data_IF_109915201266
#
_entry.id   IF_109915201266
#
_cell.length_a   1.000
_cell.length_b   1.000
_cell.length_c   1.000
_cell.angle_alpha   90.00
_cell.angle_beta   90.00
_cell.angle_gamma   90.00
#
_symmetry.space_group_name_H-M   'P 1'
#
loop_
_entity.id
_entity.type
_entity.pdbx_description
1 polymer ?
#
# COMPACT_ATOMS: atom_id res chain seq x y z
N UNK A 1 23.27 -22.71 1.30
CA UNK A 1 24.40 -22.00 0.46
C UNK A 1 25.06 -21.00 1.40
N UNK A 2 24.39 -20.08 1.24
CA UNK A 2 25.02 -19.03 2.16
C UNK A 2 25.75 -18.85 3.46
N UNK A 3 25.09 -19.86 4.23
CA UNK A 3 25.89 -19.66 6.04
C UNK A 3 27.01 -21.11 5.42
N UNK A 4 27.61 -21.40 4.14
CA UNK A 4 28.45 -22.03 3.51
C UNK A 4 29.69 -21.54 3.71
N UNK A 5 29.27 -20.29 2.43
CA UNK A 5 30.29 -19.42 1.83
C UNK A 5 30.43 -17.93 3.33
N UNK A 6 30.26 -18.19 4.35
CA UNK A 6 29.95 -17.31 5.14
C UNK A 6 30.05 -15.31 5.10
N UNK A 7 29.19 -15.36 3.52
CA UNK A 7 28.93 -14.50 3.61
C UNK A 7 28.01 -13.77 4.02
N UNK A 8 27.77 -12.71 5.09
CA UNK A 8 26.27 -11.88 6.05
C UNK A 8 25.74 -11.29 5.16
N UNK A 9 24.32 -11.12 4.51
CA UNK A 9 23.62 -10.05 3.95
C UNK A 9 22.83 -9.31 5.16
N UNK A 10 23.37 -7.80 4.67
CA UNK A 10 22.62 -6.55 5.41
C UNK A 10 21.01 -7.06 5.41
N UNK A 11 20.65 -6.76 3.89
CA UNK A 11 19.34 -6.59 3.61
C UNK A 11 19.02 -7.71 3.17
N UNK A 12 17.65 -8.03 2.59
CA UNK A 12 17.20 -9.19 1.87
C UNK A 12 15.68 -8.45 1.12
N UNK A 13 15.76 -7.89 0.18
CA UNK A 13 14.55 -7.28 -0.52
C UNK A 13 13.41 -8.58 -1.69
N UNK A 14 12.20 -8.63 -0.49
CA UNK A 14 11.40 -9.54 -1.19
C UNK A 14 10.20 -8.52 -2.43
N UNK A 15 10.62 -9.08 -3.30
CA UNK A 15 8.90 -9.10 -4.27
C UNK A 15 8.91 -10.11 -5.06
N UNK A 16 8.18 -10.67 -3.63
CA UNK A 16 7.70 -12.64 -4.16
C UNK A 16 6.54 -12.23 -4.28
N UNK A 17 5.19 -12.95 -4.46
CA UNK A 17 4.18 -13.22 -4.44
C UNK A 17 3.53 -12.63 -3.35
N UNK A 18 2.25 -12.13 -3.00
CA UNK A 18 1.81 -10.76 -1.65
C UNK A 18 1.82 -12.57 -0.15
N UNK A 19 1.40 -13.55 -0.66
CA UNK A 19 1.41 -14.79 0.13
C UNK A 19 2.50 -15.52 0.18
N UNK A 20 3.63 -15.08 -0.29
CA UNK A 20 4.94 -15.54 0.19
C UNK A 20 5.71 -14.58 1.19
N UNK A 21 5.23 -12.96 1.26
CA UNK A 21 6.15 -11.79 2.12
C UNK A 21 6.21 -12.67 3.46
N UNK A 22 5.64 -12.99 4.64
CA UNK A 22 5.57 -13.47 5.79
C UNK A 22 6.45 -14.43 6.30
N UNK A 23 6.66 -15.45 4.96
CA UNK A 23 7.41 -16.57 5.31
C UNK A 23 9.11 -15.98 4.29
N UNK A 24 8.70 -15.31 3.56
CA UNK A 24 10.14 -14.59 3.45
C UNK A 24 11.09 -13.69 4.37
N UNK A 25 10.09 -12.82 4.89
CA UNK A 25 10.77 -11.73 6.05
C UNK A 25 10.97 -12.82 7.52
N UNK A 26 10.36 -13.76 7.44
CA UNK A 26 10.80 -14.71 8.54
C UNK A 26 12.39 -15.22 8.61
N UNK A 27 12.57 -15.85 6.83
CA UNK A 27 13.87 -16.15 6.78
C UNK A 27 15.16 -15.45 6.60
N UNK A 28 14.61 -14.31 6.38
CA UNK A 28 15.59 -13.04 6.14
C UNK A 28 16.14 -12.60 7.42
N UNK A 29 15.28 -12.17 8.40
CA UNK A 29 15.76 -12.03 9.86
C UNK A 29 16.18 -13.08 10.69
N UNK A 30 15.52 -14.49 10.50
CA UNK A 30 16.49 -15.58 11.07
C UNK A 30 17.89 -16.01 10.28
N UNK A 31 18.18 -15.47 9.40
CA UNK A 31 19.28 -15.29 8.63
C UNK A 31 20.18 -13.91 8.87
N UNK A 32 20.15 -13.21 10.11
CA UNK A 32 20.78 -12.30 10.62
C UNK A 32 20.59 -11.08 9.42
N UNK A 33 19.55 -10.79 8.43
CA UNK A 33 19.77 -9.32 7.37
C UNK A 33 17.90 -8.95 8.03
N UNK A 34 18.47 -7.45 7.60
CA UNK A 34 16.67 -7.06 7.41
C UNK A 34 15.82 -7.34 6.35
N UNK A 35 14.74 -6.87 6.34
CA UNK A 35 13.84 -7.51 5.66
C UNK A 35 13.40 -6.18 4.36
N UNK A 36 13.68 -5.55 3.84
CA UNK A 36 12.69 -4.76 3.24
C UNK A 36 11.73 -5.21 1.79
N UNK A 37 10.37 -5.14 2.07
CA UNK A 37 9.48 -5.83 1.47
C UNK A 37 8.06 -5.04 0.66
N UNK A 38 8.20 -5.51 -0.12
CA UNK A 38 7.12 -5.28 -1.00
C UNK A 38 5.79 -5.07 -0.89
N UNK A 39 4.66 -3.91 -0.57
CA UNK A 39 3.17 -4.23 -0.18
C UNK A 39 2.49 -5.22 -0.99
N UNK A 40 1.17 -5.63 -0.04
CA UNK A 40 1.04 -5.27 0.86
C UNK A 40 2.19 -6.30 2.15
N UNK A 41 2.80 -5.91 3.20
CA UNK A 41 3.61 -6.15 3.94
C UNK A 41 3.38 -7.98 4.28
N UNK A 42 1.86 -7.84 4.38
CA UNK A 42 0.98 -9.51 4.96
C UNK A 42 0.13 -9.60 4.56
N UNK A 43 -0.75 -10.14 4.65
CA UNK A 43 -2.13 -10.31 4.41
C UNK A 43 -3.34 -10.34 5.46
N UNK A 44 -2.56 -10.99 6.30
CA UNK A 44 -3.72 -10.49 7.74
C UNK A 44 -3.19 -9.71 8.75
N UNK A 45 -3.35 -9.10 9.75
CA UNK A 45 -3.17 -8.05 10.38
C UNK A 45 -2.23 -8.81 11.64
N UNK A 46 -2.84 -9.94 12.31
CA UNK A 46 -2.18 -11.00 13.34
C UNK A 46 -0.89 -11.15 12.74
N UNK A 47 -0.38 -11.31 11.46
CA UNK A 47 0.87 -11.56 10.77
C UNK A 47 1.63 -10.62 11.12
N UNK A 48 1.07 -8.98 11.49
CA UNK A 48 2.50 -7.82 11.98
C UNK A 48 2.66 -8.39 13.52
N UNK A 49 2.06 -8.57 14.21
CA UNK A 49 1.69 -8.72 15.75
C UNK A 49 3.19 -10.41 16.02
N UNK A 50 2.83 -11.18 15.06
CA UNK A 50 4.05 -12.21 14.70
C UNK A 50 5.42 -12.00 14.14
N UNK A 51 5.21 -11.31 13.31
CA UNK A 51 6.18 -10.31 12.75
C UNK A 51 7.43 -8.97 13.98
N UNK A 52 6.94 -8.75 15.05
CA UNK A 52 7.36 -8.04 15.53
C UNK A 52 8.08 -8.61 16.92
N UNK A 53 7.54 -9.86 16.98
CA UNK A 53 8.05 -10.61 17.65
C UNK A 53 9.51 -10.94 17.29
N UNK A 54 9.19 -11.19 16.26
CA UNK A 54 10.88 -11.81 15.17
C UNK A 54 11.67 -10.90 14.88
N UNK A 55 10.97 -9.44 15.07
CA UNK A 55 12.03 -8.15 15.03
C UNK A 55 12.49 -8.22 16.17
N UNK A 56 11.86 -8.40 17.61
CA UNK A 56 12.51 -8.22 18.91
C UNK A 56 13.08 -9.42 19.13
N UNK A 57 13.27 -10.89 19.22
CA UNK A 57 13.61 -11.69 19.04
C UNK A 57 15.61 -11.98 18.12
N UNK A 58 15.49 -10.97 17.00
CA UNK A 58 16.04 -11.14 16.21
C UNK A 58 16.99 -10.13 16.10
N UNK A 59 16.43 -8.95 16.75
CA UNK A 59 17.32 -7.11 16.57
C UNK A 59 17.33 -6.81 15.08
N UNK A 60 16.37 -7.46 14.68
CA UNK A 60 16.26 -7.42 12.82
C UNK A 60 15.25 -6.53 12.68
N UNK A 61 14.97 -5.32 11.37
CA UNK A 61 14.03 -4.46 10.88
C UNK A 61 13.54 -5.27 9.55
N UNK A 62 12.22 -4.98 9.74
CA UNK A 62 11.54 -4.86 8.35
C UNK A 62 10.82 -3.53 8.45
N UNK A 63 11.37 -3.49 6.83
CA UNK A 63 10.58 -1.97 6.48
C UNK A 63 10.12 -2.36 4.86
N UNK A 64 8.95 -1.49 5.17
CA UNK A 64 7.80 -1.81 4.17
C UNK A 64 7.72 -0.81 2.94
N UNK A 65 7.50 -1.24 1.62
CA UNK A 65 7.24 0.26 0.46
C UNK A 65 6.00 0.68 0.50
N UNK A 66 6.61 1.63 1.54
CA UNK A 66 5.38 2.85 1.21
C UNK A 66 5.13 3.70 0.58
N UNK A 67 5.82 3.76 -0.75
CA UNK A 67 6.30 4.82 -1.59
C UNK A 67 5.22 5.70 -1.98
N UNK A 68 4.46 5.64 -1.72
CA UNK A 68 3.47 7.21 -1.80
C UNK A 68 3.30 8.28 -0.87
N UNK A 69 4.01 7.97 0.39
CA UNK A 69 4.49 9.00 1.51
C UNK A 69 6.05 9.45 1.04
N UNK A 70 6.58 9.19 -0.07
CA UNK A 70 7.56 9.70 -0.05
C UNK A 70 7.07 10.87 -1.59
N UNK A 71 5.69 10.78 -2.42
CA UNK A 71 5.71 11.68 -3.22
C UNK A 71 5.50 12.96 -2.65
N UNK A 72 5.93 13.86 -3.78
CA UNK A 72 5.89 15.25 -3.39
C UNK A 72 4.99 16.08 -2.67
N UNK A 73 3.21 15.53 -3.71
CA UNK A 73 2.30 16.05 -3.62
C UNK A 73 1.56 15.60 -2.75
N UNK A 74 2.07 14.30 -1.65
CA UNK A 74 1.62 13.84 -0.82
C UNK A 74 2.13 14.44 0.13
N UNK A 75 3.33 14.37 0.35
CA UNK A 75 4.02 14.88 1.32
C UNK A 75 3.38 16.46 1.57
N UNK A 76 3.69 17.42 1.02
CA UNK A 76 3.10 18.45 0.80
C UNK A 76 1.39 18.58 1.48
N UNK A 77 0.64 17.92 0.98
CA UNK A 77 -0.53 17.09 1.78
C UNK A 77 -0.58 16.94 3.21
N UNK A 78 -0.16 16.07 3.27
CA UNK A 78 -0.28 15.53 4.61
C UNK A 78 0.74 16.98 5.33
N UNK A 79 1.98 17.46 5.39
CA UNK A 79 2.13 18.88 6.38
C UNK A 79 1.05 19.74 6.44
N UNK A 80 0.52 20.12 4.85
CA UNK A 80 -1.10 20.77 5.43
C UNK A 80 -2.32 20.84 6.09
N UNK A 81 -2.53 19.52 5.91
CA UNK A 81 -3.22 18.76 6.94
C UNK A 81 -2.71 18.55 8.22
N UNK A 82 -1.91 18.21 8.64
CA UNK A 82 -1.16 18.49 9.90
C UNK A 82 -0.80 19.31 10.44
N UNK A 83 -1.31 21.03 10.02
CA UNK A 83 -1.14 22.27 10.48
C UNK A 83 -2.40 22.82 10.42
N UNK A 84 -3.53 22.07 10.19
CA UNK A 84 -4.74 22.25 10.16
C UNK A 84 -5.77 21.84 12.03
N UNK A 85 -6.33 22.60 12.25
CA UNK A 85 -6.97 21.94 13.56
C UNK A 85 -7.45 20.43 13.20
N UNK A 86 -7.53 19.83 14.10
CA UNK A 86 -7.84 18.31 13.93
C UNK A 86 -9.50 18.09 13.97
N UNK A 87 -9.91 19.13 14.20
CA UNK A 87 -11.37 18.91 14.12
C UNK A 87 -12.26 18.78 13.18
N UNK A 88 -11.84 19.07 11.97
CA UNK A 88 -12.36 19.65 10.23
C UNK A 88 -12.23 18.29 9.52
N UNK A 89 -13.14 17.47 9.35
CA UNK A 89 -13.55 16.43 8.49
C UNK A 89 -13.18 16.95 6.66
N UNK A 90 -12.71 16.06 5.76
CA UNK A 90 -12.32 16.81 5.22
C UNK A 90 -12.87 15.62 3.31
N UNK A 91 -14.17 15.99 2.87
CA UNK A 91 -14.80 14.85 1.77
C UNK A 91 -13.80 14.58 0.75
N UNK A 92 -13.00 12.94 0.88
CA UNK A 92 -12.85 12.90 -0.41
C UNK A 92 -13.35 11.39 -1.00
N UNK A 93 -12.89 12.10 -2.50
CA UNK A 93 -13.78 11.00 -3.63
C UNK A 93 -11.82 9.92 -4.04
N UNK A 94 -11.71 9.08 -3.71
CA UNK A 94 -10.63 8.23 -4.59
C UNK A 94 -11.37 7.36 -6.02
N UNK A 95 -11.01 7.12 -6.49
CA UNK A 95 -11.30 6.06 -7.73
C UNK A 95 -10.27 5.99 -8.50
N UNK A 96 -9.78 4.59 -8.66
CA UNK A 96 -8.64 3.68 -9.19
C UNK A 96 -8.77 2.85 -9.55
N UNK A 97 -8.38 3.21 -11.14
CA UNK A 97 -9.00 1.76 -12.19
C UNK A 97 -7.92 1.86 -13.28
N UNK A 98 -6.92 0.45 -12.82
CA UNK A 98 -6.19 -0.23 -13.36
C UNK A 98 -6.51 -1.36 -14.40
N UNK A 99 -7.12 -1.21 -15.26
CA UNK A 99 -7.34 -2.23 -16.45
C UNK A 99 -6.34 -3.59 -16.58
N UNK A 100 -6.59 -4.45 -16.17
CA UNK A 100 -5.68 -5.50 -16.18
C UNK A 100 -6.23 -6.80 -17.19
N UNK A 101 -5.42 -7.38 -18.11
CA UNK A 101 -5.89 -8.45 -19.04
C UNK A 101 -6.24 -9.83 -18.22
N UNK A 102 -6.70 -10.87 -18.92
CA UNK A 102 -6.71 -12.44 -18.65
C UNK A 102 -5.76 -13.05 -17.38
N UNK A 103 -4.30 -12.62 -18.22
CA UNK A 103 -3.34 -13.35 -17.46
C UNK A 103 -3.32 -12.69 -15.56
N UNK A 104 -4.08 -11.43 -15.21
CA UNK A 104 -4.42 -11.03 -13.79
C UNK A 104 -4.90 -11.97 -13.25
N UNK A 105 -6.09 -12.95 -13.87
CA UNK A 105 -6.95 -13.66 -12.95
C UNK A 105 -6.46 -15.15 -13.23
N UNK A 106 -5.57 -15.51 -14.14
CA UNK A 106 -5.02 -16.48 -14.27
C UNK A 106 -4.14 -16.92 -13.55
N UNK A 107 -2.94 -15.41 -13.03
CA UNK A 107 -1.82 -15.61 -11.97
C UNK A 107 -2.13 -15.55 -10.31
N UNK A 108 -1.43 -16.29 -9.79
CA UNK A 108 -1.42 -15.56 -8.15
C UNK A 108 -2.51 -14.24 -8.15
N UNK A 109 -2.52 -13.00 -8.82
CA UNK A 109 -2.98 -12.43 -8.38
C UNK A 109 -4.39 -12.06 -8.20
N UNK A 110 -5.28 -12.97 -9.61
CA UNK A 110 -6.39 -12.59 -9.08
C UNK A 110 -7.11 -14.02 -8.23
N UNK A 111 -6.31 -14.82 -7.50
CA UNK A 111 -6.30 -16.36 -6.26
C UNK A 111 -6.61 -14.78 -5.18
N UNK A 112 -8.11 -14.59 -4.55
CA UNK A 112 -7.73 -14.34 -3.43
C UNK A 112 -7.05 -14.41 -2.31
N UNK A 113 -6.83 -15.95 -2.04
CA UNK A 113 -5.79 -16.13 -1.19
C UNK A 113 -4.41 -16.29 -1.12
N UNK A 114 -3.97 -16.06 -2.32
CA UNK A 114 -2.74 -15.23 -2.43
C UNK A 114 -2.11 -14.14 -2.56
N UNK A 115 -3.90 -13.14 -3.31
CA UNK A 115 -3.26 -11.64 -3.08
C UNK A 115 -4.11 -10.30 -2.20
N UNK A 116 -4.82 -11.66 -1.82
CA UNK A 116 -5.96 -11.14 -0.42
C UNK A 116 -7.19 -10.11 -1.13
N UNK A 117 -6.76 -10.60 -2.36
CA UNK A 117 -8.11 -9.54 -3.35
C UNK A 117 -7.96 -8.57 -3.82
N UNK A 118 -8.90 -7.54 -4.23
CA UNK A 118 -8.17 -6.81 -5.52
C UNK A 118 -8.34 -5.07 -4.55
N UNK A 119 -8.89 -5.20 -3.52
CA UNK A 119 -8.69 -3.78 -2.32
C UNK A 119 -7.34 -4.20 -2.06
N UNK A 120 -6.66 -5.20 -1.35
CA UNK A 120 -5.21 -5.21 -1.05
C UNK A 120 -4.18 -5.02 -2.09
N UNK A 121 -4.59 -5.46 -2.90
CA UNK A 121 -3.80 -5.80 -4.16
C UNK A 121 -3.21 -4.24 -5.09
N UNK A 122 -4.49 -3.55 -4.96
CA UNK A 122 -4.34 -2.19 -5.64
C UNK A 122 -4.87 -0.73 -4.60
N UNK A 123 -5.23 -1.10 -3.41
CA UNK A 123 -6.06 -0.19 -2.79
C UNK A 123 -4.76 0.18 -1.52
N UNK A 124 -4.35 -1.16 -1.25
CA UNK A 124 -3.72 -1.14 0.21
C UNK A 124 -2.61 0.24 -0.02
N UNK A 125 -2.09 0.68 -1.06
CA UNK A 125 -1.34 2.41 -1.17
C UNK A 125 -2.39 3.39 -1.04
N UNK A 126 -3.47 3.72 -1.48
CA UNK A 126 -4.28 4.45 -0.93
C UNK A 126 -4.96 4.68 0.22
N UNK A 127 -5.29 3.33 0.55
CA UNK A 127 -5.70 3.02 1.88
C UNK A 127 -4.61 3.70 3.18
N UNK A 128 -3.40 3.20 3.18
CA UNK A 128 -2.26 3.77 3.59
C UNK A 128 -1.56 5.10 3.53
N UNK A 129 -1.60 5.48 2.77
CA UNK A 129 -1.69 7.25 1.97
C UNK A 129 -2.88 7.57 3.00
N UNK A 130 -3.93 7.35 2.80
CA UNK A 130 -5.20 7.97 3.12
C UNK A 130 -5.03 8.12 4.82
N UNK A 131 -4.58 7.17 5.55
CA UNK A 131 -4.44 6.89 6.86
C UNK A 131 -3.48 7.71 7.38
N UNK A 132 -2.23 7.41 6.50
CA UNK A 132 -1.18 8.92 6.71
C UNK A 132 -1.39 10.30 6.84
N UNK A 133 -2.25 10.45 5.95
CA UNK A 133 -2.29 12.07 5.83
C UNK A 133 -3.85 13.06 7.05
N UNK A 134 -4.33 11.89 6.98
CA UNK A 134 -6.20 12.19 7.39
C UNK A 134 -6.70 11.36 9.12
N UNK A 135 -5.52 10.59 9.50
CA UNK A 135 -5.31 10.10 10.98
C UNK A 135 -6.06 8.60 10.93
N UNK A 136 -6.33 8.03 12.01
CA UNK A 136 -6.87 6.48 11.91
C UNK A 136 -8.17 6.78 11.65
N UNK A 137 -8.22 4.84 11.47
CA UNK A 137 -9.79 4.45 10.79
C UNK A 137 -10.72 4.85 12.06
N UNK A 138 -11.67 5.57 11.77
CA UNK A 138 -13.08 5.25 12.62
C UNK A 138 -14.11 4.60 12.25
N UNK A 139 -14.30 4.33 10.69
CA UNK A 139 -15.57 3.14 10.29
C UNK A 139 -14.78 2.69 9.12
N UNK A 140 -15.07 1.58 8.78
CA UNK A 140 -15.01 1.00 7.33
C UNK A 140 -16.52 0.20 6.58
N UNK A 141 -17.21 0.45 5.69
CA UNK A 141 -18.01 0.06 4.80
C UNK A 141 -18.03 -0.48 3.49
N UNK A 142 -17.25 -1.41 3.03
CA UNK A 142 -17.78 -2.11 1.98
C UNK A 142 -19.13 -2.17 1.15
N UNK A 143 -19.12 -1.63 -0.27
CA UNK A 143 -20.51 -1.50 -0.66
C UNK A 143 -20.89 -2.77 -1.83
N UNK A 144 -19.63 -2.61 -2.19
CA UNK A 144 -19.23 -3.65 -3.38
C UNK A 144 -17.75 -4.37 -3.26
N UNK A 145 -18.11 -5.97 -3.56
CA UNK A 145 -16.72 -6.75 -3.54
C UNK A 145 -17.06 -7.75 -3.88
N UNK A 146 -16.41 -7.49 -5.49
CA UNK A 146 -16.59 -8.61 -6.68
C UNK A 146 -14.81 -8.63 -7.30
N UNK A 147 -15.20 -9.77 -8.08
CA UNK A 147 -13.52 -10.04 -8.79
C UNK A 147 -12.81 -8.82 -9.03
N UNK A 148 -13.24 -8.01 -9.68
CA UNK A 148 -12.76 -6.74 -10.38
C UNK A 148 -12.72 -6.01 -10.20
N UNK A 149 -13.72 -5.26 -9.36
CA UNK A 149 -14.09 -4.21 -8.39
C UNK A 149 -14.45 -4.24 -6.78
N UNK A 150 -14.24 -3.01 -6.27
CA UNK A 150 -14.29 -2.81 -5.31
C UNK A 150 -14.82 -1.42 -4.47
N UNK A 151 -15.81 -1.25 -3.94
CA UNK A 151 -16.22 0.03 -3.99
C UNK A 151 -16.86 0.34 -1.62
N UNK A 152 -16.52 1.23 -1.64
CA UNK A 152 -16.95 1.75 -0.17
C UNK A 152 -16.97 3.09 0.27
N UNK A 153 -16.93 3.31 1.52
CA UNK A 153 -17.08 4.50 2.07
C UNK A 153 -15.55 4.30 3.40
N UNK A 154 -14.79 5.21 3.83
CA UNK A 154 -13.56 5.04 5.07
C UNK A 154 -13.76 6.19 5.50
N UNK A 155 -14.22 5.85 6.82
CA UNK A 155 -14.20 7.03 7.87
C UNK A 155 -12.75 7.16 8.71
N UNK A 156 -12.26 8.54 8.42
CA UNK A 156 -10.85 8.37 9.02
C UNK A 156 -11.08 9.29 10.15
N UNK A 157 -10.05 9.72 10.92
CA UNK A 157 -10.29 10.88 12.21
C UNK A 157 -10.48 12.37 11.59
N UNK A 158 -10.02 12.20 10.36
CA UNK A 158 -10.03 13.86 9.71
C UNK A 158 -10.84 13.97 7.93
N UNK A 159 -10.76 12.91 7.72
CA UNK A 159 -11.78 12.78 6.15
C UNK A 159 -12.84 11.57 6.66
N UNK A 160 -13.81 11.51 5.11
CA UNK A 160 -14.27 11.02 4.82
C UNK A 160 -14.27 10.64 3.40
N UNK A 161 -14.09 9.46 2.78
CA UNK A 161 -13.65 8.80 1.75
C UNK A 161 -14.74 8.20 1.46
N UNK A 162 -15.04 8.37 0.02
CA UNK A 162 -15.91 7.58 -1.23
C UNK A 162 -14.92 6.82 -1.88
N UNK A 163 -14.47 5.63 -2.09
CA UNK A 163 -13.95 4.79 -2.63
C UNK A 163 -14.17 3.69 -3.65
N UNK A 164 -13.52 3.94 -4.70
CA UNK A 164 -13.50 2.85 -5.78
C UNK A 164 -12.66 2.49 -6.47
N UNK A 165 -12.34 1.02 -6.70
CA UNK A 165 -11.44 0.56 -7.64
C UNK A 165 -12.03 -0.48 -8.45
N UNK A 166 -11.33 -0.38 -9.18
CA UNK A 166 -11.74 -1.52 -10.76
C UNK A 166 -10.14 -1.86 -11.30
N UNK A 167 -10.01 -3.45 -11.84
CA UNK A 167 -9.25 -3.79 -12.84
C UNK A 167 -10.07 -3.61 -14.35
N UNK A 168 -11.17 -3.53 -14.27
CA UNK A 168 -12.39 -4.13 -16.06
C UNK A 168 -11.38 -2.30 -16.36
N UNK A 169 -11.63 -2.53 -17.82
CA UNK A 169 -11.06 -2.15 -18.89
C UNK A 169 -12.71 -1.02 -19.27
N UNK A 170 -13.62 -1.96 -18.75
CA UNK A 170 -15.30 -1.25 -19.26
C UNK A 170 -15.39 0.07 -18.41
N UNK A 171 -15.14 -0.50 -17.08
CA UNK A 171 -15.26 0.89 -16.41
C UNK A 171 -14.29 2.23 -16.54
N UNK A 172 -13.11 2.33 -17.16
CA UNK A 172 -12.26 3.33 -17.63
C UNK A 172 -13.47 4.59 -18.31
N UNK A 173 -12.97 5.39 -18.23
CA UNK A 173 -13.85 6.88 -18.68
C UNK A 173 -13.27 6.38 -19.76
N UNK A 174 -14.02 6.84 -21.32
CA UNK A 174 -13.98 6.90 -22.19
C UNK A 174 -13.12 8.20 -23.02
N UNK A 175 -12.70 8.83 -22.27
CA UNK A 175 -11.88 10.07 -22.72
C UNK A 175 -10.34 9.06 -22.13
N UNK A 176 -10.31 8.50 -21.67
CA UNK A 176 -8.68 7.76 -20.62
C UNK A 176 -8.60 6.53 -21.78
N UNK A 177 -9.57 5.59 -22.49
CA UNK A 177 -9.65 5.01 -23.49
C UNK A 177 -8.98 5.12 -24.85
N UNK A 178 -9.70 6.46 -25.41
CA UNK A 178 -9.39 7.12 -26.48
C UNK A 178 -7.78 7.67 -26.39
N UNK A 179 -7.22 7.76 -25.52
CA UNK A 179 -5.98 8.11 -25.21
C UNK A 179 -5.03 6.93 -25.20
N UNK A 180 -5.76 5.77 -25.28
CA UNK A 180 -4.89 4.38 -25.37
C UNK A 180 -4.68 3.85 -23.91
N UNK A 181 -4.96 5.05 -22.73
CA UNK A 181 -4.27 4.53 -21.80
C UNK A 181 -5.30 3.57 -20.71
N UNK A 182 -4.27 2.63 -19.96
CA UNK A 182 -5.34 1.30 -19.32
C UNK A 182 -5.30 2.16 -17.73
N UNK A 183 -4.63 3.01 -17.37
CA UNK A 183 -4.87 3.27 -15.57
C UNK A 183 -5.30 4.78 -15.72
N UNK A 184 -6.42 5.17 -14.94
CA UNK A 184 -7.12 6.23 -14.54
C UNK A 184 -7.27 6.28 -12.53
N UNK A 185 -6.72 7.57 -12.51
CA UNK A 185 -6.14 7.91 -10.76
C UNK A 185 -6.72 8.89 -11.07
N UNK A 186 -8.29 9.17 -9.92
CA UNK A 186 -8.47 10.22 -9.54
C UNK A 186 -8.80 10.79 -7.99
N UNK A 187 -8.17 11.63 -7.43
CA UNK A 187 -9.13 11.77 -6.08
C UNK A 187 -8.95 13.34 -6.60
N UNK A 188 -10.15 13.69 -5.50
CA UNK A 188 -10.73 15.26 -4.40
C UNK A 188 -10.47 15.25 -3.34
N UNK A 189 -10.02 16.47 -2.65
CA UNK A 189 -10.08 16.57 -1.42
C UNK A 189 -11.03 18.45 -1.80
N UNK A 190 -12.14 18.11 -0.98
CA UNK A 190 -13.30 18.96 -0.57
C UNK A 190 -13.69 19.57 -1.77
N UNK A 191 -13.86 18.43 -3.09
CA UNK A 191 -14.13 18.88 -4.69
C UNK A 191 -12.92 19.33 -5.01
N UNK A 192 -11.73 20.02 -4.93
CA UNK A 192 -10.80 19.83 -5.37
C UNK A 192 -9.27 18.92 -6.24
N UNK A 193 -9.30 19.01 -6.91
CA UNK A 193 -8.18 17.85 -7.50
C UNK A 193 -7.48 17.97 -7.18
N UNK A 194 -6.82 16.18 -6.27
CA UNK A 194 -5.17 16.41 -6.31
C UNK A 194 -4.53 15.81 -7.46
N UNK A 195 -3.63 16.58 -7.90
CA UNK A 195 -3.01 16.14 -9.22
C UNK A 195 -1.77 15.61 -9.01
N UNK A 196 -2.22 14.47 -9.15
CA UNK A 196 -0.13 13.63 -8.95
C UNK A 196 -0.12 12.34 -9.53
N UNK A 197 -0.71 12.52 -10.91
CA UNK A 197 -0.30 11.17 -11.91
C UNK A 197 1.12 11.20 -12.44
N UNK A 198 1.48 12.20 -12.15
CA UNK A 198 3.25 12.53 -12.24
C UNK A 198 4.51 12.00 -11.10
N UNK A 199 5.58 12.03 -11.12
CA UNK A 199 6.35 12.08 -9.67
C UNK A 199 6.49 10.48 -9.45
N UNK A 200 5.96 9.24 -9.93
CA UNK A 200 6.42 8.32 -10.02
C UNK A 200 7.29 6.96 -9.67
N UNK A 201 8.12 8.11 -10.94
CA UNK A 201 9.35 7.42 -11.59
C UNK A 201 9.95 6.79 -10.90
N UNK A 202 10.91 7.83 -9.95
CA UNK A 202 11.85 7.48 -8.83
C UNK A 202 11.42 7.07 -7.11
N UNK A 203 9.89 6.83 -6.60
CA UNK A 203 9.23 6.87 -5.80
C UNK A 203 10.22 5.32 -4.87
N UNK A 204 10.04 4.38 -5.15
CA UNK A 204 11.24 3.10 -5.33
C UNK A 204 12.90 3.27 -4.51
N UNK A 205 13.56 4.29 -5.53
CA UNK A 205 14.94 4.36 -5.15
C UNK A 205 15.13 5.71 -4.18
N UNK A 206 13.77 6.28 -3.87
CA UNK A 206 13.90 7.11 -2.92
C UNK A 206 13.61 6.26 -1.42
N UNK A 207 12.18 5.81 -1.53
CA UNK A 207 12.25 4.60 -0.38
C UNK A 207 13.38 3.61 0.06
N UNK A 208 13.99 2.87 -1.29
CA UNK A 208 15.12 2.48 -1.06
C UNK A 208 16.49 3.35 -0.17
N UNK A 209 16.79 4.60 -0.46
CA UNK A 209 17.46 5.65 0.03
C UNK A 209 16.84 6.07 1.38
N UNK A 210 15.94 6.02 1.51
CA UNK A 210 15.68 6.67 3.04
C UNK A 210 15.84 5.15 3.92
N UNK A 211 15.18 4.31 3.74
CA UNK A 211 15.33 2.88 4.37
C UNK A 211 17.32 2.71 4.95
N UNK A 212 18.06 3.20 3.76
CA UNK A 212 19.65 2.69 4.15
C UNK A 212 19.94 3.62 4.91
N UNK A 213 19.17 4.88 4.78
CA UNK A 213 19.64 6.49 6.28
C UNK A 213 18.71 5.88 7.59
N UNK A 214 18.32 5.00 7.45
CA UNK A 214 17.38 5.23 9.00
C UNK A 214 16.00 5.37 9.05
N UNK A 215 15.23 6.04 8.07
CA UNK A 215 14.00 6.76 7.91
C UNK A 215 13.18 5.85 7.09
N UNK A 216 13.04 4.30 6.79
CA UNK A 216 12.63 3.46 6.39
C UNK A 216 10.83 3.12 6.91
N UNK A 217 10.13 2.76 6.56
CA UNK A 217 8.53 2.98 7.14
C UNK A 217 8.98 1.32 7.97
N UNK A 218 8.04 0.96 9.16
CA UNK A 218 8.20 -0.27 9.68
C UNK A 218 6.81 -0.60 9.45
N UNK A 219 6.84 -1.99 10.26
CA UNK A 219 5.46 -3.01 10.39
C UNK A 219 4.27 -1.98 10.99
N UNK A 220 4.56 -1.19 11.97
CA UNK A 220 3.28 -0.45 12.37
C UNK A 220 2.67 0.54 12.11
N UNK A 221 4.08 1.27 10.57
CA UNK A 221 3.49 2.24 9.57
C UNK A 221 2.56 1.18 8.55
N UNK A 222 2.81 0.15 8.47
CA UNK A 222 1.61 -0.51 7.35
C UNK A 222 0.28 -1.18 8.08
N UNK A 223 0.51 -1.40 9.60
CA UNK A 223 -0.67 -1.97 9.96
C UNK A 223 -2.32 -1.09 9.55
N UNK A 224 -2.13 -0.03 9.63
CA UNK A 224 -3.78 0.56 9.41
C UNK A 224 -4.04 -0.09 7.71
N UNK A 225 -2.74 0.25 6.89
CA UNK A 225 -3.70 -0.15 5.27
C UNK A 225 -4.03 -1.70 5.49
N UNK A 226 -3.20 -2.21 6.16
CA UNK A 226 -3.56 -3.87 6.63
C UNK A 226 -5.18 -3.98 6.85
N UNK A 227 -5.15 -3.55 7.99
CA UNK A 227 -6.21 -3.32 8.68
C UNK A 227 -7.76 -3.15 7.78
N UNK A 228 -7.73 -2.24 6.68
CA UNK A 228 -8.62 -1.58 6.27
C UNK A 228 -9.17 -2.73 5.30
N UNK A 229 -8.02 -3.39 4.56
CA UNK A 229 -7.89 -4.27 3.21
C UNK A 229 -8.59 -6.09 3.64
N UNK A 230 -8.36 -6.24 4.92
CA UNK A 230 -8.56 -7.38 5.85
C UNK A 230 -10.17 -7.10 5.76
#
# INVERSE_FOLDING_TARGET
KLKRTGVQLDYVSICSPNYLHDSHIRFALRHQADAICEKPVVLNPWNIDALQEIEKETGRHIFNILQLRYHPVIMNLHERIKALPKNRKHDIDLTYITSRGNWYHISWKGDINKSGGIATNIGVHFFDMLGWIFGPVVSNRVHLLERDKASGYLELENARVRWFLSIDWNDLPNEVKEKGKRTYRHITVNNEELEFSEGFTDLHTITYREILRGNGYGLEDARQGIEIVY
#
